data_IF_373419015289
#
_entry.id   IF_373419015289
#
_cell.length_a   1.000
_cell.length_b   1.000
_cell.length_c   1.000
_cell.angle_alpha   90.00
_cell.angle_beta   90.00
_cell.angle_gamma   90.00
#
_symmetry.space_group_name_H-M   'P 1'
#
loop_
_entity.id
_entity.type
_entity.pdbx_description
1 polymer ?
#
# COMPACT_ATOMS: atom_id res chain seq x y z
N UNK A 1 6.06 -33.56 5.86
CA UNK A 1 4.89 -33.24 6.94
C UNK A 1 4.85 -31.64 7.26
N UNK A 2 3.64 -31.25 7.35
CA UNK A 2 3.53 -29.65 6.99
C UNK A 2 4.16 -29.68 8.90
N UNK A 3 4.82 -28.53 8.14
CA UNK A 3 4.81 -27.19 9.40
C UNK A 3 3.94 -26.56 9.39
N UNK A 4 2.83 -26.76 9.97
CA UNK A 4 1.54 -25.85 10.67
C UNK A 4 2.53 -25.25 11.56
N UNK A 5 2.71 -23.81 10.90
CA UNK A 5 3.52 -22.88 12.16
C UNK A 5 2.30 -22.96 13.30
N UNK A 6 2.82 -22.14 14.78
CA UNK A 6 2.54 -22.30 15.63
C UNK A 6 0.74 -22.05 16.07
N UNK A 7 -0.23 -22.42 15.19
CA UNK A 7 -1.44 -22.00 15.21
C UNK A 7 -1.92 -22.98 15.63
N UNK A 8 -2.08 -23.44 17.02
CA UNK A 8 -3.08 -24.15 18.05
C UNK A 8 -2.93 -22.72 19.14
N UNK A 9 -4.29 -21.68 18.49
CA UNK A 9 -5.27 -21.43 19.65
C UNK A 9 -6.69 -21.18 19.30
N UNK A 10 -6.97 -20.71 17.71
CA UNK A 10 -7.97 -20.25 17.64
C UNK A 10 -8.39 -20.25 15.93
N UNK A 11 -8.99 -21.59 15.23
CA UNK A 11 -9.49 -21.53 14.18
C UNK A 11 -10.84 -20.51 13.84
N UNK A 12 -10.77 -19.36 13.07
CA UNK A 12 -11.54 -18.44 13.17
C UNK A 12 -12.52 -18.86 11.54
N UNK A 13 -13.41 -19.60 12.23
CA UNK A 13 -14.22 -20.75 10.83
C UNK A 13 -15.64 -19.65 10.63
N UNK A 14 -16.23 -18.77 12.02
CA UNK A 14 -17.47 -18.37 12.02
C UNK A 14 -17.24 -17.08 12.89
N UNK A 15 -18.66 -16.10 13.12
CA UNK A 15 -18.45 -14.86 14.09
C UNK A 15 -18.44 -15.10 15.30
N UNK A 16 -18.34 -16.32 15.86
CA UNK A 16 -18.56 -16.53 17.49
C UNK A 16 -17.28 -16.39 17.86
N UNK A 17 -15.88 -16.92 16.63
CA UNK A 17 -14.68 -17.27 17.09
C UNK A 17 -14.06 -15.44 16.74
N UNK A 18 -14.82 -14.81 15.68
CA UNK A 18 -14.16 -13.60 15.73
C UNK A 18 -14.70 -12.67 16.82
N UNK A 19 -15.87 -13.18 17.56
CA UNK A 19 -16.14 -12.60 19.11
C UNK A 19 -15.48 -12.81 19.96
N UNK A 20 -14.71 -13.72 20.13
CA UNK A 20 -13.74 -14.18 20.97
C UNK A 20 -12.66 -13.57 21.04
N UNK A 21 -11.77 -13.07 19.26
CA UNK A 21 -10.51 -12.85 19.30
C UNK A 21 -10.93 -11.62 19.65
N UNK A 22 -11.83 -10.49 18.88
CA UNK A 22 -12.32 -9.17 19.82
C UNK A 22 -12.00 -8.59 21.51
N UNK A 23 -12.89 -10.39 22.41
CA UNK A 23 -12.62 -10.18 23.67
C UNK A 23 -11.52 -10.08 24.47
N UNK A 24 -10.71 -11.12 23.49
CA UNK A 24 -9.20 -10.90 23.29
C UNK A 24 -8.27 -10.02 23.46
N UNK A 25 -8.63 -8.79 23.08
CA UNK A 25 -7.81 -7.75 22.58
C UNK A 25 -7.99 -6.83 23.92
N UNK A 26 -8.74 -6.75 24.94
CA UNK A 26 -8.55 -5.98 26.32
C UNK A 26 -7.53 -6.78 27.20
N UNK A 27 -6.85 -7.85 26.88
CA UNK A 27 -6.31 -8.52 27.47
C UNK A 27 -4.86 -8.09 26.78
N UNK A 28 -4.71 -8.37 25.35
CA UNK A 28 -3.76 -7.91 24.59
C UNK A 28 -3.01 -6.03 25.12
N UNK A 29 -3.40 -5.56 25.60
CA UNK A 29 -2.82 -4.05 25.79
C UNK A 29 -1.97 -4.62 26.80
N UNK A 30 -2.14 -5.31 27.74
CA UNK A 30 -0.89 -5.56 28.60
C UNK A 30 -0.07 -6.61 28.32
N UNK A 31 -0.62 -7.84 27.68
CA UNK A 31 0.38 -8.71 27.02
C UNK A 31 0.96 -9.16 25.43
N UNK A 32 1.86 -8.44 25.23
CA UNK A 32 2.71 -8.39 24.07
C UNK A 32 2.25 -9.79 23.41
N UNK A 33 2.93 -10.79 24.12
CA UNK A 33 3.01 -11.81 22.99
C UNK A 33 1.80 -12.48 22.91
N UNK A 34 0.68 -12.16 23.49
CA UNK A 34 -0.51 -12.24 23.09
C UNK A 34 -1.41 -11.07 22.07
N UNK A 35 -0.96 -10.00 22.08
CA UNK A 35 -1.14 -9.57 21.07
C UNK A 35 -0.32 -9.28 19.43
N UNK A 36 0.69 -10.08 19.61
CA UNK A 36 1.52 -10.52 18.47
C UNK A 36 0.93 -11.57 17.74
N UNK A 37 0.43 -12.14 18.16
CA UNK A 37 -0.61 -13.42 18.14
C UNK A 37 -1.77 -12.99 17.60
N UNK A 38 -2.59 -12.06 17.94
CA UNK A 38 -3.91 -11.49 17.64
C UNK A 38 -3.78 -10.80 16.55
N UNK A 39 -2.70 -10.16 16.40
CA UNK A 39 -2.24 -9.62 15.17
C UNK A 39 -2.36 -10.49 13.74
N UNK A 40 -1.85 -11.48 13.89
CA UNK A 40 -1.98 -12.89 13.17
C UNK A 40 -3.42 -13.15 12.76
N UNK A 41 -3.93 -13.38 13.56
CA UNK A 41 -5.22 -13.99 13.42
C UNK A 41 -6.46 -12.48 13.17
N UNK A 42 -5.97 -11.19 12.97
CA UNK A 42 -6.98 -10.43 12.44
C UNK A 42 -6.24 -9.96 10.95
N UNK A 43 -4.89 -10.26 10.54
CA UNK A 43 -4.85 -10.27 9.42
C UNK A 43 -5.46 -11.54 8.12
N UNK A 44 -5.53 -12.61 9.08
CA UNK A 44 -6.14 -13.31 8.46
C UNK A 44 -7.84 -13.04 7.95
N UNK A 45 -8.45 -12.93 9.25
CA UNK A 45 -9.73 -12.07 9.20
C UNK A 45 -9.76 -11.36 7.79
N UNK A 46 -9.50 -10.32 7.82
CA UNK A 46 -8.99 -9.08 6.54
C UNK A 46 -9.12 -9.87 5.69
N UNK A 47 -7.83 -10.76 5.47
CA UNK A 47 -8.30 -11.60 4.03
C UNK A 47 -9.17 -12.51 3.85
N UNK A 48 -9.61 -12.56 4.46
CA UNK A 48 -11.01 -14.33 4.50
C UNK A 48 -12.27 -13.97 4.70
N UNK A 49 -12.80 -13.37 5.78
CA UNK A 49 -13.88 -12.92 6.42
C UNK A 49 -13.97 -11.48 6.83
N UNK A 50 -13.43 -10.27 6.09
CA UNK A 50 -13.56 -8.86 6.98
C UNK A 50 -15.30 -8.60 7.20
N UNK A 51 -16.24 -8.76 6.47
CA UNK A 51 -17.26 -8.66 7.03
C UNK A 51 -18.00 -9.10 8.22
N UNK A 52 -17.15 -9.97 9.12
CA UNK A 52 -17.40 -10.48 10.11
C UNK A 52 -17.05 -9.51 11.91
N UNK A 53 -16.35 -8.80 10.92
CA UNK A 53 -15.30 -7.48 11.89
C UNK A 53 -16.65 -6.83 12.30
N UNK A 54 -17.55 -6.63 11.00
CA UNK A 54 -18.50 -5.06 11.20
C UNK A 54 -18.83 -4.81 12.61
N UNK A 55 -19.96 -6.36 13.65
CA UNK A 55 -20.80 -5.75 14.17
C UNK A 55 -19.50 -5.32 15.42
N UNK A 56 -18.47 -5.07 15.32
CA UNK A 56 -17.73 -5.42 16.55
C UNK A 56 -16.63 -3.59 16.16
N UNK A 57 -16.46 -3.45 14.98
CA UNK A 57 -15.95 -2.11 14.65
C UNK A 57 -15.82 -1.00 15.88
N UNK A 58 -17.08 -0.58 16.30
CA UNK A 58 -17.27 0.21 17.29
C UNK A 58 -17.09 -0.62 18.48
N UNK A 59 -16.65 -1.38 18.90
CA UNK A 59 -16.58 -2.25 20.46
C UNK A 59 -14.59 -1.82 20.26
N UNK A 60 -14.19 -2.14 19.27
CA UNK A 60 -12.96 -2.27 19.03
C UNK A 60 -12.20 -0.82 18.83
N UNK A 61 -12.75 0.22 18.61
CA UNK A 61 -12.25 1.30 18.34
C UNK A 61 -12.43 2.58 19.29
N UNK A 62 -13.80 1.59 20.43
CA UNK A 62 -14.02 2.79 21.30
C UNK A 62 -13.45 1.75 22.77
N UNK A 63 -12.90 0.67 22.64
CA UNK A 63 -12.36 -0.48 23.40
C UNK A 63 -11.64 -1.15 23.79
N UNK A 64 -10.63 -1.04 22.65
CA UNK A 64 -9.98 -2.08 22.76
C UNK A 64 -9.02 -1.77 21.15
N UNK A 65 -8.69 -0.54 21.23
CA UNK A 65 -7.77 0.19 19.70
C UNK A 65 -6.47 -0.36 20.57
N UNK A 66 -5.95 -0.32 21.88
CA UNK A 66 -4.76 -0.22 22.32
C UNK A 66 -4.11 -1.55 22.11
N UNK A 67 -4.86 -2.84 22.12
CA UNK A 67 -5.15 -4.09 21.75
C UNK A 67 -4.91 -4.48 20.88
N UNK A 68 -4.77 -4.20 19.48
CA UNK A 68 -5.25 -4.63 17.94
C UNK A 68 -3.91 -3.50 17.60
N UNK A 69 -3.19 -4.98 17.05
CA UNK A 69 -1.43 -4.81 16.76
C UNK A 69 -1.41 -5.57 15.25
N UNK A 70 -1.92 -4.13 14.49
CA UNK A 70 -2.08 -4.84 12.64
C UNK A 70 -1.48 -3.67 12.03
N UNK A 71 -0.98 -3.99 11.02
CA UNK A 71 -0.67 -2.42 9.68
C UNK A 71 -2.07 -1.84 9.45
N UNK A 72 -1.58 -0.64 8.90
CA UNK A 72 -2.42 0.69 8.14
C UNK A 72 -3.50 -0.27 7.37
N UNK A 73 -3.26 -0.60 6.11
CA UNK A 73 -3.60 -1.88 5.36
C UNK A 73 -4.44 -2.85 5.98
N UNK A 74 -4.28 -3.27 6.69
CA UNK A 74 -5.38 -4.17 7.91
C UNK A 74 -6.49 -3.21 8.25
N UNK A 75 -6.10 -2.38 8.95
CA UNK A 75 -6.90 -1.12 9.63
C UNK A 75 -7.63 -0.40 8.79
N UNK A 76 -7.58 -0.56 7.40
CA UNK A 76 -8.10 0.14 6.16
C UNK A 76 -8.74 -0.78 5.55
N UNK A 77 -9.07 -2.53 6.05
CA UNK A 77 -10.07 -2.71 5.52
C UNK A 77 -11.15 -3.59 6.79
N UNK A 78 -10.49 -3.61 8.10
CA UNK A 78 -11.28 -3.95 9.03
C UNK A 78 -11.93 -2.77 9.60
N UNK A 79 -11.80 -1.30 9.73
CA UNK A 79 -13.01 -0.12 9.93
C UNK A 79 -13.42 0.21 8.95
N UNK A 80 -12.89 -0.46 7.65
CA UNK A 80 -13.69 0.83 6.60
C UNK A 80 -15.23 0.43 6.82
N UNK A 81 -15.86 1.60 6.77
CA UNK A 81 -17.08 2.09 6.86
C UNK A 81 -17.89 2.20 8.24
N UNK A 82 -16.76 1.90 9.00
CA UNK A 82 -17.05 1.95 10.72
C UNK A 82 -18.63 3.06 11.19
N UNK A 83 -19.33 2.67 11.77
CA UNK A 83 -20.50 3.72 12.02
C UNK A 83 -19.70 5.15 12.32
N UNK A 84 -20.70 6.51 12.47
CA UNK A 84 -19.37 7.72 12.75
C UNK A 84 -19.57 7.85 14.10
N UNK A 85 -20.02 7.77 15.00
CA UNK A 85 -19.74 7.86 16.15
C UNK A 85 -18.39 7.27 16.10
N UNK A 86 -17.58 6.06 16.20
CA UNK A 86 -16.45 5.88 15.93
C UNK A 86 -15.47 6.81 15.54
N UNK A 87 -15.82 7.53 14.52
CA UNK A 87 -15.58 9.14 14.16
C UNK A 87 -15.60 9.85 14.95
N UNK A 88 -16.64 10.38 15.11
CA UNK A 88 -16.59 10.98 16.74
C UNK A 88 -15.53 11.00 17.98
N UNK A 89 -15.91 9.97 18.42
CA UNK A 89 -14.56 8.91 19.61
C UNK A 89 -13.50 9.40 19.57
N UNK A 90 -12.82 9.20 17.94
CA UNK A 90 -11.50 9.13 17.74
C UNK A 90 -11.07 10.32 17.49
N UNK A 91 -12.04 11.50 17.02
CA UNK A 91 -11.79 13.17 16.94
C UNK A 91 -11.66 13.71 18.19
N UNK A 92 -12.92 13.52 19.12
CA UNK A 92 -12.66 13.94 20.40
C UNK A 92 -11.31 13.42 21.39
N UNK A 93 -10.88 12.21 20.72
CA UNK A 93 -9.55 11.66 21.66
C UNK A 93 -8.45 12.61 21.04
N UNK A 94 -8.26 12.30 20.25
CA UNK A 94 -7.54 13.03 18.94
C UNK A 94 -7.01 14.51 19.69
N UNK A 95 -8.29 15.40 19.71
CA UNK A 95 -8.06 16.95 20.62
C UNK A 95 -7.61 16.92 21.56
N UNK A 96 -8.19 15.64 22.38
CA UNK A 96 -7.51 16.15 23.91
C UNK A 96 -5.79 15.63 24.05
N UNK A 97 -5.73 14.56 23.28
CA UNK A 97 -4.17 13.68 23.25
C UNK A 97 -3.83 13.11 21.76
N UNK A 98 -3.10 13.67 21.34
CA UNK A 98 -2.64 13.15 19.79
C UNK A 98 -1.94 11.71 19.80
N UNK A 99 -2.24 10.78 19.22
CA UNK A 99 -2.13 9.05 19.21
C UNK A 99 -2.32 9.01 17.70
N UNK A 100 -1.01 8.39 17.31
CA UNK A 100 -0.77 8.05 15.69
C UNK A 100 -1.69 6.45 15.32
N UNK A 101 -1.40 5.89 16.63
CA UNK A 101 -2.90 4.74 16.62
C UNK A 101 -4.47 5.18 16.19
N UNK A 102 -4.57 6.42 17.36
CA UNK A 102 -6.12 6.94 16.53
C UNK A 102 -6.03 7.37 15.17
N UNK A 103 -5.26 8.39 15.00
CA UNK A 103 -5.01 9.01 13.49
C UNK A 103 -4.98 8.27 12.38
N UNK A 104 -4.50 6.77 12.55
CA UNK A 104 -4.82 5.59 11.93
C UNK A 104 -5.95 5.22 11.43
N UNK A 105 -6.66 4.87 13.12
CA UNK A 105 -7.81 4.54 12.87
C UNK A 105 -8.62 5.46 12.40
N UNK A 106 -8.56 6.58 12.43
CA UNK A 106 -9.89 7.50 11.96
C UNK A 106 -9.60 7.62 10.60
N UNK A 107 -8.45 7.42 9.77
CA UNK A 107 -8.15 7.69 8.27
C UNK A 107 -8.38 5.89 7.61
N UNK A 108 -8.88 4.84 8.50
CA UNK A 108 -8.65 3.60 8.41
C UNK A 108 -10.32 3.52 8.12
N UNK A 109 -10.83 4.31 8.96
CA UNK A 109 -12.59 4.18 8.75
C UNK A 109 -13.36 4.81 7.52
N UNK A 110 -12.88 5.88 6.87
CA UNK A 110 -12.75 6.46 5.39
C UNK A 110 -14.47 7.08 5.19
N UNK A 111 -15.26 6.82 6.29
CA UNK A 111 -16.60 7.67 5.72
C UNK A 111 -16.41 9.07 5.80
N UNK A 112 -17.25 9.89 5.15
CA UNK A 112 -17.19 11.16 5.43
C UNK A 112 -17.67 12.00 6.42
N UNK A 113 -18.11 11.62 7.83
CA UNK A 113 -17.84 11.91 8.75
C UNK A 113 -16.34 11.77 9.17
N UNK A 114 -15.75 10.52 9.07
CA UNK A 114 -14.05 10.45 9.73
C UNK A 114 -13.42 11.42 9.03
N UNK A 115 -13.60 11.70 7.12
CA UNK A 115 -12.98 12.64 6.15
C UNK A 115 -12.98 13.88 6.90
N UNK A 116 -14.08 14.54 7.30
CA UNK A 116 -14.80 16.00 7.74
C UNK A 116 -14.04 15.68 9.15
N UNK A 117 -13.73 14.96 10.09
CA UNK A 117 -13.24 14.60 11.16
C UNK A 117 -11.84 14.86 11.07
N UNK A 118 -11.04 14.37 10.31
CA UNK A 118 -9.31 14.58 9.70
C UNK A 118 -8.93 15.97 9.01
N UNK A 119 -10.10 16.44 8.35
CA UNK A 119 -10.14 18.13 7.47
C UNK A 119 -10.09 19.13 8.66
N UNK A 120 -11.02 18.80 9.73
CA UNK A 120 -11.13 20.06 10.85
C UNK A 120 -10.22 19.64 11.66
N UNK A 121 -9.45 18.40 11.94
CA UNK A 121 -8.17 18.53 13.60
C UNK A 121 -6.92 19.19 12.40
N UNK A 122 -6.49 18.97 11.10
CA UNK A 122 -5.51 19.68 10.26
C UNK A 122 -5.14 20.74 10.43
N UNK A 123 -7.02 21.48 9.94
CA UNK A 123 -7.35 23.23 9.95
C UNK A 123 -7.19 23.97 10.76
N UNK A 124 -7.52 23.27 12.17
CA UNK A 124 -7.78 23.51 13.97
C UNK A 124 -5.90 23.78 14.19
N UNK A 125 -4.88 22.99 13.41
CA UNK A 125 -3.64 22.92 13.76
C UNK A 125 -3.54 21.85 15.42
N UNK A 126 -4.37 20.81 15.07
CA UNK A 126 -4.32 19.54 16.06
C UNK A 126 -3.08 18.90 15.27
N UNK A 127 -3.39 18.84 14.19
CA UNK A 127 -1.80 17.87 13.83
C UNK A 127 -1.45 19.12 12.55
N UNK A 128 0.08 19.19 12.09
CA UNK A 128 0.30 19.91 10.94
C UNK A 128 -0.54 19.43 9.67
N UNK A 129 -1.16 18.22 9.64
CA UNK A 129 -1.35 17.40 8.83
C UNK A 129 -0.76 15.98 7.91
N UNK A 130 0.37 16.23 8.52
CA UNK A 130 2.02 15.23 8.02
C UNK A 130 1.52 14.03 8.37
N UNK A 131 1.25 13.11 9.35
CA UNK A 131 0.40 12.21 9.86
C UNK A 131 -0.50 11.53 9.08
N UNK A 132 -1.34 11.91 8.54
CA UNK A 132 -2.60 12.23 7.51
C UNK A 132 -2.15 12.11 6.31
N UNK A 133 -1.65 12.82 5.42
CA UNK A 133 -0.99 12.75 4.13
C UNK A 133 0.15 11.56 4.12
N UNK A 134 0.88 10.99 5.16
CA UNK A 134 2.03 9.60 4.74
C UNK A 134 0.55 8.90 5.15
N UNK A 135 -0.29 8.58 5.60
CA UNK A 135 -1.58 7.30 5.46
C UNK A 135 -2.23 7.61 4.06
N UNK A 136 -1.85 8.97 3.12
CA UNK A 136 -2.60 9.05 2.19
C UNK A 136 -3.61 9.59 1.90
N UNK A 137 -4.16 10.37 2.88
CA UNK A 137 -5.46 11.46 3.31
C UNK A 137 -4.52 12.73 2.96
N UNK A 138 -5.36 13.66 1.83
CA UNK A 138 -5.47 14.90 1.16
C UNK A 138 -6.23 15.47 1.63
N UNK A 139 -5.90 16.86 2.54
CA UNK A 139 -6.78 18.00 2.83
C UNK A 139 -6.75 19.02 2.27
N UNK A 140 -8.02 19.14 1.42
CA UNK A 140 -8.03 20.44 0.65
C UNK A 140 -8.37 21.50 1.37
N UNK A 141 -7.78 22.20 0.96
CA UNK A 141 -8.31 23.88 2.07
C UNK A 141 -9.57 24.24 1.99
N UNK A 142 -10.96 23.36 1.19
CA UNK A 142 -12.09 23.53 1.52
C UNK A 142 -12.90 21.88 1.73
N UNK A 143 -13.97 21.45 2.16
CA UNK A 143 -14.66 20.45 2.54
C UNK A 143 -14.57 19.27 2.67
N UNK A 144 -14.34 18.17 3.18
CA UNK A 144 -13.48 17.01 3.36
C UNK A 144 -12.33 16.59 3.45
N UNK A 145 -11.76 15.64 3.84
CA UNK A 145 -10.14 15.51 3.34
C UNK A 145 -10.86 13.95 2.23
N UNK A 146 -9.66 13.34 1.67
CA UNK A 146 -9.75 12.93 0.64
C UNK A 146 -8.95 11.83 0.59
N UNK A 147 -9.22 10.21 0.56
CA UNK A 147 -8.59 9.28 0.08
C UNK A 147 -8.00 9.37 -0.83
N UNK A 148 -6.37 9.40 -1.27
CA UNK A 148 -5.75 9.24 -2.28
C UNK A 148 -5.30 7.71 -2.53
N UNK A 149 -5.63 6.63 -2.27
CA UNK A 149 -5.21 5.48 -2.48
C UNK A 149 -6.41 4.60 -2.48
N UNK A 150 -5.81 3.25 -3.24
CA UNK A 150 -6.92 2.54 -3.27
C UNK A 150 -6.74 1.54 -1.76
N UNK A 151 -7.72 0.94 -1.25
CA UNK A 151 -7.53 0.16 0.29
C UNK A 151 -7.08 -1.19 -0.03
N UNK A 152 -7.30 -1.85 -1.27
CA UNK A 152 -6.92 -3.37 -1.04
C UNK A 152 -5.54 -3.33 -1.36
N UNK A 153 -5.02 -4.06 -0.59
CA UNK A 153 -4.20 -5.39 -0.89
C UNK A 153 -4.14 -6.67 -2.01
N UNK A 154 -3.54 -6.95 -2.62
CA UNK A 154 -3.16 -7.99 -3.11
C UNK A 154 -2.42 -8.99 -3.70
N UNK A 155 -2.34 -10.36 -3.61
CA UNK A 155 -1.24 -10.84 -3.52
C UNK A 155 -0.40 -11.08 -5.24
N UNK A 156 0.61 -11.25 -5.34
CA UNK A 156 1.48 -11.31 -6.39
C UNK A 156 2.02 -12.76 -6.46
N UNK A 157 1.51 -13.43 -7.67
CA UNK A 157 1.98 -14.65 -8.42
C UNK A 157 2.71 -14.00 -9.27
N UNK A 158 3.89 -15.34 -9.54
CA UNK A 158 4.23 -14.51 -11.19
C UNK A 158 3.73 -15.91 -12.40
N UNK A 159 3.44 -15.50 -13.33
CA UNK A 159 3.20 -16.41 -14.90
C UNK A 159 4.91 -16.11 -15.38
N UNK A 160 5.34 -17.21 -15.35
CA UNK A 160 7.03 -16.98 -16.66
C UNK A 160 5.90 -16.52 -17.93
N UNK A 161 6.65 -16.44 -18.65
CA UNK A 161 6.34 -16.27 -20.39
C UNK A 161 7.31 -16.81 -21.18
N UNK A 162 7.12 -17.35 -22.12
CA UNK A 162 7.71 -18.30 -23.28
C UNK A 162 8.35 -17.30 -24.60
N UNK A 163 7.51 -16.21 -24.63
CA UNK A 163 7.49 -15.40 -25.66
C UNK A 163 7.22 -13.73 -25.31
N UNK A 164 8.28 -13.05 -25.33
CA UNK A 164 7.99 -11.40 -24.85
C UNK A 164 7.15 -11.01 -25.28
N UNK A 165 6.70 -11.22 -26.98
CA UNK A 165 5.59 -10.21 -27.04
C UNK A 165 4.27 -10.64 -26.14
N UNK A 166 4.12 -11.29 -25.73
CA UNK A 166 2.76 -11.71 -24.51
C UNK A 166 2.71 -10.59 -23.57
N UNK A 167 4.18 -9.93 -23.09
CA UNK A 167 3.87 -8.64 -22.26
C UNK A 167 3.25 -7.83 -22.42
N UNK A 168 3.68 -7.60 -23.94
CA UNK A 168 2.57 -6.33 -24.88
C UNK A 168 1.34 -6.16 -24.37
N UNK A 169 0.70 -7.33 -24.39
CA UNK A 169 -0.58 -7.33 -24.19
C UNK A 169 -1.39 -7.76 -22.87
N UNK A 170 -0.48 -8.20 -21.91
CA UNK A 170 -1.03 -8.49 -20.60
C UNK A 170 -1.29 -7.78 -20.01
N UNK A 171 -2.28 -8.14 -18.70
CA UNK A 171 -2.20 -6.58 -18.02
C UNK A 171 -1.51 -6.47 -17.06
N UNK A 172 -0.68 -7.39 -16.59
CA UNK A 172 0.18 -6.62 -15.41
C UNK A 172 1.71 -7.33 -15.89
N UNK A 173 2.23 -6.56 -17.17
CA UNK A 173 3.52 -7.52 -17.30
C UNK A 173 4.22 -6.74 -16.27
N UNK A 174 5.48 -7.55 -16.17
CA UNK A 174 6.69 -7.40 -15.28
C UNK A 174 8.18 -7.73 -15.95
N UNK A 175 9.12 -6.62 -16.42
CA UNK A 175 10.08 -6.58 -16.94
C UNK A 175 9.62 -6.11 -18.22
N UNK A 176 9.02 -4.89 -18.78
CA UNK A 176 8.60 -4.99 -20.02
C UNK A 176 10.21 -3.96 -20.41
N UNK A 177 10.23 -3.97 -21.83
CA UNK A 177 11.43 -3.30 -22.55
C UNK A 177 11.29 -2.02 -22.34
N UNK A 178 11.78 -1.70 -21.91
CA UNK A 178 12.04 0.00 -21.68
C UNK A 178 11.74 0.77 -22.70
N UNK A 179 11.85 0.71 -23.96
CA UNK A 179 10.84 1.38 -25.16
C UNK A 179 9.10 1.34 -25.10
N UNK A 180 9.10 0.51 -24.52
CA UNK A 180 7.19 0.41 -23.81
C UNK A 180 7.15 1.10 -22.64
N UNK A 181 7.84 2.16 -22.27
CA UNK A 181 7.71 2.55 -20.88
C UNK A 181 7.89 4.16 -20.37
N UNK A 182 9.58 4.34 -21.19
CA UNK A 182 10.12 5.93 -21.79
C UNK A 182 10.41 6.12 -23.21
N UNK A 183 10.32 7.51 -23.32
CA UNK A 183 10.12 7.71 -24.92
C UNK A 183 11.63 7.67 -25.13
N UNK A 184 12.67 7.77 -24.16
CA UNK A 184 13.78 7.80 -24.48
C UNK A 184 15.22 6.67 -24.06
N UNK A 185 15.06 5.55 -24.01
CA UNK A 185 15.11 4.58 -23.40
C UNK A 185 16.69 4.78 -22.87
N UNK A 186 17.64 5.34 -24.02
CA UNK A 186 18.96 4.97 -23.91
C UNK A 186 19.24 6.69 -23.02
N UNK A 187 18.51 7.80 -22.62
CA UNK A 187 18.83 8.78 -21.64
C UNK A 187 17.93 8.89 -20.08
N UNK A 188 17.41 7.56 -20.18
CA UNK A 188 16.13 7.61 -19.14
C UNK A 188 17.23 6.86 -17.74
N UNK A 189 17.36 7.53 -16.32
CA UNK A 189 17.53 7.04 -15.30
C UNK A 189 16.83 5.47 -14.86
N UNK A 190 15.88 5.23 -16.11
CA UNK A 190 14.89 3.87 -15.57
C UNK A 190 15.72 2.68 -16.61
N UNK A 191 15.82 2.10 -15.37
CA UNK A 191 16.89 0.45 -16.00
C UNK A 191 15.55 -0.14 -15.90
N UNK A 192 14.68 -0.91 -14.62
CA UNK A 192 13.98 -1.46 -14.30
C UNK A 192 12.05 -1.60 -14.92
N UNK A 193 11.85 -2.25 -14.90
CA UNK A 193 9.81 -2.32 -14.94
C UNK A 193 9.66 -3.19 -13.95
N UNK A 194 9.56 -2.87 -12.88
CA UNK A 194 8.56 -3.64 -11.95
C UNK A 194 7.24 -4.50 -12.40
N UNK A 195 6.27 -3.34 -12.25
CA UNK A 195 5.05 -3.65 -12.89
C UNK A 195 4.15 -2.41 -13.51
N UNK A 196 3.39 -2.81 -14.58
CA UNK A 196 2.13 -1.95 -15.00
C UNK A 196 0.85 -2.47 -14.69
N UNK A 197 0.10 -1.47 -14.44
CA UNK A 197 -1.27 -1.65 -13.58
C UNK A 197 -1.62 -0.75 -15.15
N UNK A 198 -3.07 -1.49 -15.19
CA UNK A 198 -4.74 -0.83 -15.76
C UNK A 198 -5.05 0.25 -14.67
N UNK A 199 -5.51 1.40 -15.60
CA UNK A 199 -6.12 2.42 -14.85
C UNK A 199 -7.26 2.06 -14.24
N UNK A 200 -8.21 1.59 -15.00
CA UNK A 200 -9.43 1.13 -14.78
C UNK A 200 -9.56 -0.31 -13.68
N UNK A 201 -8.67 -1.13 -13.31
CA UNK A 201 -8.40 -1.95 -12.21
C UNK A 201 -8.03 -1.40 -10.38
N UNK A 202 -7.89 0.23 -11.17
CA UNK A 202 -7.45 1.13 -9.63
C UNK A 202 -8.26 1.51 -9.19
N UNK A 203 -9.01 1.61 -7.93
CA UNK A 203 -10.28 2.27 -7.54
C UNK A 203 -9.84 3.33 -7.02
N UNK A 204 -10.85 4.44 -7.45
CA UNK A 204 -10.56 5.22 -7.23
C UNK A 204 -9.39 6.39 -7.97
N UNK A 205 -9.15 5.95 -8.66
CA UNK A 205 -8.28 6.80 -9.53
C UNK A 205 -8.96 7.70 -10.53
N UNK A 206 -8.48 8.89 -10.20
CA UNK A 206 -8.54 9.89 -11.11
C UNK A 206 -8.41 10.25 -12.60
N UNK A 207 -9.31 10.79 -13.71
CA UNK A 207 -9.31 10.34 -15.38
C UNK A 207 -7.56 10.85 -15.24
N UNK A 208 -7.40 9.82 -16.42
CA UNK A 208 -6.12 9.75 -16.83
C UNK A 208 -5.87 9.24 -18.05
N UNK A 209 -4.96 9.85 -18.90
CA UNK A 209 -5.23 9.63 -20.77
C UNK A 209 -4.75 8.79 -20.97
N UNK A 210 -3.94 7.57 -20.70
CA UNK A 210 -3.67 6.98 -20.76
C UNK A 210 -4.23 5.54 -19.66
N UNK A 211 -4.20 4.12 -20.67
CA UNK A 211 -5.00 3.09 -20.19
C UNK A 211 -3.91 2.43 -19.12
N UNK A 212 -2.87 2.74 -19.14
CA UNK A 212 -1.79 1.80 -18.26
C UNK A 212 -0.81 2.70 -17.62
N UNK A 213 -0.24 2.58 -16.28
CA UNK A 213 0.59 3.55 -15.65
C UNK A 213 1.57 2.66 -14.90
N UNK A 214 2.81 2.97 -15.26
CA UNK A 214 4.49 1.60 -15.02
C UNK A 214 4.68 2.23 -13.87
N UNK A 215 5.33 0.97 -12.65
CA UNK A 215 5.91 1.34 -11.81
C UNK A 215 8.02 0.67 -12.20
N UNK A 216 8.30 1.99 -12.63
CA UNK A 216 9.73 1.34 -12.63
C UNK A 216 10.60 2.26 -12.26
N UNK A 217 12.61 1.83 -12.52
CA UNK A 217 13.02 2.54 -11.20
C UNK A 217 13.96 2.82 -11.80
N UNK A 218 15.20 3.52 -11.77
CA UNK A 218 16.94 3.45 -11.92
C UNK A 218 17.27 2.33 -11.48
N UNK A 219 18.59 2.18 -11.34
CA UNK A 219 19.35 1.58 -11.20
C UNK A 219 20.27 1.56 -9.30
N UNK A 220 19.66 1.16 -8.80
CA UNK A 220 19.89 1.33 -6.92
C UNK A 220 19.66 0.96 -6.09
N UNK A 221 20.46 0.37 -5.26
CA UNK A 221 19.74 -0.94 -4.18
C UNK A 221 19.27 -0.04 -2.70
N UNK A 222 19.57 1.49 -2.99
CA UNK A 222 18.98 2.44 -1.92
C UNK A 222 17.94 3.32 -1.83
N UNK A 223 17.12 4.13 -1.47
CA UNK A 223 16.28 4.95 -1.08
C UNK A 223 16.72 6.03 -2.33
N UNK A 224 15.14 5.56 -3.30
CA UNK A 224 15.26 6.97 -4.29
C UNK A 224 13.80 7.58 -4.99
N UNK A 225 13.44 8.76 -5.73
CA UNK A 225 12.33 8.94 -5.89
C UNK A 225 12.94 9.52 -7.77
N UNK A 226 12.07 8.69 -8.35
CA UNK A 226 11.66 9.07 -9.94
C UNK A 226 10.69 9.83 -9.82
N UNK A 227 10.75 11.04 -10.90
CA UNK A 227 9.63 11.94 -11.00
C UNK A 227 9.51 12.27 -12.46
N UNK A 228 8.73 11.95 -13.44
CA UNK A 228 8.36 12.08 -14.34
C UNK A 228 7.38 12.45 -15.37
N UNK A 229 7.15 13.23 -16.46
CA UNK A 229 5.81 13.77 -16.61
C UNK A 229 5.48 11.86 -17.74
N UNK A 230 3.98 12.09 -17.86
CA UNK A 230 3.73 10.85 -19.09
C UNK A 230 2.60 11.90 -20.12
N UNK A 231 3.42 10.87 -21.54
CA UNK A 231 2.52 11.37 -22.62
C UNK A 231 1.05 10.95 -22.54
N UNK A 232 0.22 11.13 -23.72
CA UNK A 232 -1.00 10.50 -23.94
C UNK A 232 -1.00 9.02 -24.44
N UNK A 233 0.33 8.26 -24.84
CA UNK A 233 0.36 7.45 -25.31
C UNK A 233 0.92 6.38 -23.89
N UNK A 234 0.99 7.26 -22.15
CA UNK A 234 1.80 6.26 -20.91
C UNK A 234 2.36 6.60 -20.86
N UNK A 235 3.78 6.62 -22.20
CA UNK A 235 5.20 6.63 -22.23
C UNK A 235 5.95 7.96 -21.59
N UNK A 236 6.89 8.23 -21.11
CA UNK A 236 7.75 8.73 -19.92
C UNK A 236 8.36 9.84 -20.71
N UNK A 237 8.33 10.53 -19.85
CA UNK A 237 9.21 11.82 -21.05
C UNK A 237 9.92 13.12 -19.23
N UNK A 238 11.14 13.32 -19.42
CA UNK A 238 11.57 14.35 -19.13
C UNK A 238 11.63 14.02 -17.16
N UNK A 239 12.57 12.68 -17.27
CA UNK A 239 12.48 11.69 -16.12
C UNK A 239 14.01 12.55 -15.09
N UNK A 240 13.68 12.90 -13.63
CA UNK A 240 14.03 12.92 -12.48
C UNK A 240 14.54 12.11 -11.81
N UNK A 241 15.69 11.99 -11.29
CA UNK A 241 15.81 10.68 -10.11
C UNK A 241 17.06 11.90 -8.78
N UNK A 242 15.98 11.86 -7.78
CA UNK A 242 16.55 12.00 -6.53
C UNK A 242 16.49 10.78 -5.72
N UNK A 243 17.90 11.07 -5.27
CA UNK A 243 18.18 9.56 -4.46
C UNK A 243 18.88 10.17 -3.00
N UNK A 244 18.54 9.39 -2.26
CA UNK A 244 18.58 9.70 -0.50
C UNK A 244 20.14 9.75 0.01
N UNK A 245 20.89 9.08 -0.90
CA UNK A 245 22.32 9.19 -0.40
C UNK A 245 22.55 8.66 -2.38
N UNK A 246 24.05 9.08 -2.30
CA UNK A 246 24.73 8.94 -3.49
C UNK A 246 24.88 7.09 -4.10
N UNK A 247 24.35 6.76 -5.19
CA UNK A 247 24.50 5.63 -5.39
C UNK A 247 26.15 5.23 -4.83
N UNK A 248 26.50 3.70 -4.43
CA UNK A 248 27.59 3.48 -4.56
C UNK A 248 28.16 2.74 -5.33
N UNK A 249 29.49 3.12 -6.18
CA UNK A 249 30.37 2.88 -6.49
C UNK A 249 30.45 1.38 -7.22
N UNK A 250 30.34 0.52 -5.75
CA UNK A 250 30.51 -1.03 -5.85
C UNK A 250 29.16 -1.65 -6.15
N UNK A 251 27.98 -0.76 -6.42
CA UNK A 251 27.08 -1.58 -6.80
C UNK A 251 27.32 -2.51 -7.73
N UNK A 252 26.78 -3.73 -8.02
CA UNK A 252 26.83 -4.31 -9.50
C UNK A 252 25.99 -3.86 -10.87
N UNK A 253 26.51 -3.82 -11.58
CA UNK A 253 25.82 -3.27 -13.00
C UNK A 253 24.67 -4.53 -13.10
N UNK A 254 23.69 -4.04 -13.11
CA UNK A 254 22.15 -4.36 -13.32
C UNK A 254 22.23 -5.76 -14.93
N UNK A 255 22.20 -6.69 -14.61
CA UNK A 255 22.19 -7.35 -15.44
C UNK A 255 21.09 -7.71 -15.99
N UNK A 256 21.07 -6.48 -17.19
CA UNK A 256 19.15 -6.41 -18.00
C UNK A 256 18.91 -7.85 -18.66
N UNK A 257 20.08 -8.38 -19.23
CA UNK A 257 19.50 -9.82 -19.69
C UNK A 257 19.56 -11.26 -19.02
N UNK A 258 19.52 -10.71 -17.32
CA UNK A 258 18.79 -12.16 -16.31
C UNK A 258 16.80 -11.88 -16.94
N UNK A 259 17.02 -13.39 -17.11
CA UNK A 259 15.44 -13.26 -17.19
C UNK A 259 14.48 -13.68 -16.47
N UNK A 260 15.13 -13.18 -15.04
CA UNK A 260 14.80 -13.47 -13.49
C UNK A 260 13.61 -12.61 -13.79
N UNK A 261 12.12 -12.78 -13.15
CA UNK A 261 10.99 -11.74 -13.15
C UNK A 261 10.70 -11.12 -14.51
N UNK A 262 10.85 -11.32 -15.17
CA UNK A 262 10.21 -11.35 -16.25
C UNK A 262 8.95 -12.14 -16.69
N UNK A 263 7.97 -11.98 -16.40
CA UNK A 263 6.20 -12.67 -16.94
C UNK A 263 5.50 -11.62 -16.75
N UNK A 264 4.43 -12.12 -16.34
CA UNK A 264 2.92 -11.65 -15.80
C UNK A 264 2.26 -11.14 -14.71
N UNK A 265 2.25 -10.11 -13.42
CA UNK A 265 2.00 -10.65 -12.18
C UNK A 265 0.26 -10.90 -12.04
N UNK A 266 0.35 -12.23 -11.40
CA UNK A 266 -1.12 -12.48 -11.47
C UNK A 266 -1.38 -12.12 -9.51
N UNK A 267 -2.61 -10.81 -10.16
CA UNK A 267 -3.32 -10.03 -9.02
C UNK A 267 -4.12 -10.78 -8.33
N UNK A 268 -4.52 -11.60 -7.31
CA UNK A 268 -5.25 -12.10 -6.53
C UNK A 268 -5.69 -11.81 -5.46
N UNK A 269 -6.87 -11.62 -5.14
CA UNK A 269 -7.50 -11.36 -3.44
C UNK A 269 -6.54 -11.94 -2.59
N UNK A 270 -7.05 -11.52 -1.25
CA UNK A 270 -6.63 -12.32 -0.15
C UNK A 270 -7.76 -13.31 -0.01
N UNK A 271 -6.85 -14.53 0.67
CA UNK A 271 -7.82 -15.11 0.75
C UNK A 271 -7.54 -17.06 1.31
N UNK A 272 -8.01 -17.83 1.90
CA UNK A 272 -7.84 -18.75 3.14
C UNK A 272 -6.62 -19.65 2.45
N UNK A 273 -6.32 -20.08 1.49
CA UNK A 273 -4.81 -20.69 1.38
C UNK A 273 -3.89 -20.04 1.56
N UNK A 274 -4.04 -18.61 1.89
CA UNK A 274 -2.54 -17.82 1.91
C UNK A 274 -2.27 -18.36 3.46
N UNK A 275 -0.75 -18.18 3.79
CA UNK A 275 -0.05 -18.35 5.18
C UNK A 275 0.08 -17.01 5.60
N UNK A 276 -0.86 -16.33 6.29
CA UNK A 276 -0.96 -15.17 7.25
C UNK A 276 0.37 -15.57 8.36
N UNK A 277 1.28 -13.94 8.45
CA UNK A 277 2.30 -14.28 9.27
C UNK A 277 2.97 -12.53 9.50
N UNK A 278 3.08 -12.06 10.26
CA UNK A 278 3.55 -10.59 11.16
C UNK A 278 3.02 -9.42 10.13
N UNK A 279 1.68 -9.74 9.88
CA UNK A 279 1.09 -8.98 8.53
C UNK A 279 1.30 -9.25 7.06
N UNK A 280 2.20 -10.55 6.58
CA UNK A 280 2.98 -10.53 5.65
C UNK A 280 2.28 -12.50 5.03
N UNK A 281 2.42 -12.32 3.36
CA UNK A 281 1.87 -13.67 3.52
C UNK A 281 2.95 -14.78 2.18
N UNK A 282 4.39 -13.73 2.64
CA UNK A 282 5.29 -14.86 2.19
C UNK A 282 5.95 -15.83 1.88
N UNK A 283 5.23 -16.51 3.10
CA UNK A 283 5.52 -17.13 3.68
C UNK A 283 4.93 -18.73 2.71
N UNK A 284 3.61 -18.08 2.03
CA UNK A 284 2.68 -18.89 0.96
C UNK A 284 3.83 -19.36 -0.34
N UNK A 285 3.42 -20.77 -0.28
CA UNK A 285 4.15 -21.21 -1.44
C UNK A 285 3.59 -20.87 -2.91
N UNK A 286 4.68 -19.89 -4.01
CA UNK A 286 3.85 -18.99 -5.24
C UNK A 286 3.63 -18.18 -5.30
N UNK A 287 3.42 -17.52 -4.22
CA UNK A 287 3.49 -15.57 -4.10
C UNK A 287 5.10 -15.03 -4.01
N UNK A 288 4.59 -14.54 -5.00
CA UNK A 288 6.18 -13.54 -4.80
C UNK A 288 5.97 -11.95 -4.42
N UNK A 289 4.87 -11.75 -3.47
CA UNK A 289 5.03 -10.47 -3.12
C UNK A 289 3.77 -9.98 -3.09
N UNK A 290 3.23 -8.50 -2.52
CA UNK A 290 1.77 -8.14 -2.87
C UNK A 290 2.05 -6.82 -3.48
N UNK A 291 0.60 -6.34 -4.03
CA UNK A 291 0.74 -5.10 -4.47
C UNK A 291 -0.96 -4.19 -4.24
N UNK A 292 -0.50 -3.17 -4.50
CA UNK A 292 -1.61 -2.56 -3.82
C UNK A 292 -2.06 -2.13 -2.36
N UNK A 293 -2.72 -1.69 -2.37
CA UNK A 293 -3.47 -0.93 -0.70
C UNK A 293 -2.95 0.23 -0.26
N UNK A 294 -2.79 1.14 0.93
CA UNK A 294 -2.35 2.29 1.23
C UNK A 294 -0.58 2.37 1.14
N UNK A 295 -0.30 3.68 1.12
CA UNK A 295 1.30 4.29 0.87
C UNK A 295 2.05 3.30 2.11
N UNK A 296 2.70 2.46 2.15
CA UNK A 296 3.49 1.79 2.91
C UNK A 296 5.14 2.26 2.74
N UNK A 297 5.49 2.19 4.09
CA UNK A 297 6.92 1.99 4.17
C UNK A 297 7.83 3.36 3.54
N UNK A 298 6.79 4.44 2.95
CA UNK A 298 7.08 5.18 2.14
C UNK A 298 6.50 7.31 2.88
N UNK A 299 7.45 7.39 3.94
CA UNK A 299 6.95 8.64 4.33
C UNK A 299 8.30 10.20 3.87
N UNK A 300 8.18 11.27 3.14
CA UNK A 300 6.64 11.59 3.14
C UNK A 300 6.31 11.22 2.52
N UNK A 301 4.85 11.13 1.58
CA UNK A 301 4.33 10.85 0.63
C UNK A 301 4.79 11.84 -0.65
N UNK A 302 4.68 11.69 -1.95
CA UNK A 302 5.02 12.94 -2.80
C UNK A 302 3.64 14.03 -2.94
N UNK A 303 4.07 14.90 -3.05
CA UNK A 303 3.64 16.15 -3.20
C UNK A 303 3.66 16.46 -4.80
N UNK A 304 2.83 16.58 -5.80
CA UNK A 304 2.92 17.18 -7.23
C UNK A 304 3.72 18.54 -6.87
N UNK A 305 5.14 18.60 -7.72
CA UNK A 305 6.21 19.96 -7.58
C UNK A 305 5.53 20.69 -8.71
N UNK A 306 4.45 20.61 -9.01
CA UNK A 306 3.65 21.47 -10.28
C UNK A 306 2.45 22.19 -9.30
N UNK A 307 1.93 21.48 -8.76
CA UNK A 307 0.29 21.87 -7.63
C UNK A 307 0.53 21.89 -6.62
N UNK A 308 1.44 21.84 -5.83
CA UNK A 308 1.77 21.23 -4.24
C UNK A 308 0.73 19.76 -4.05
N UNK A 309 -0.32 19.13 -4.74
CA UNK A 309 -1.60 18.12 -4.49
C UNK A 309 -0.65 17.21 -3.87
N UNK A 310 -0.83 16.67 -2.86
CA UNK A 310 -0.92 15.18 -2.38
C UNK A 310 -1.31 14.44 -3.72
N UNK A 311 -0.39 13.38 -4.02
CA UNK A 311 -0.30 12.26 -5.37
C UNK A 311 -1.04 11.59 -4.92
N UNK A 312 -2.08 10.92 -5.86
CA UNK A 312 -2.45 9.88 -6.18
C UNK A 312 -1.50 8.50 -5.96
N UNK A 313 -1.49 7.39 -4.99
CA UNK A 313 -0.74 6.58 -4.85
C UNK A 313 -1.37 5.42 -5.25
N UNK A 314 -0.96 4.75 -6.56
CA UNK A 314 -2.04 4.03 -7.50
C UNK A 314 -1.95 2.14 -6.87
N UNK A 315 -0.30 2.59 -6.38
CA UNK A 315 0.55 1.05 -5.72
C UNK A 315 1.40 1.16 -5.02
N UNK A 316 1.55 0.55 -4.07
CA UNK A 316 2.89 -0.24 -2.81
C UNK A 316 2.91 -1.78 -3.41
N UNK A 317 4.14 -2.34 -4.28
CA UNK A 317 4.61 -3.40 -4.54
C UNK A 317 5.77 -3.48 -3.52
N UNK A 318 5.54 -4.81 -3.01
CA UNK A 318 6.76 -5.39 -2.12
C UNK A 318 6.71 -7.19 -2.95
N UNK A 319 7.67 -6.91 -3.69
CA UNK A 319 7.53 -8.27 -4.56
C UNK A 319 9.32 -8.66 -4.59
N UNK A 320 9.37 -9.85 -4.76
CA UNK A 320 10.92 -11.02 -4.75
C UNK A 320 10.66 -11.04 -6.54
N UNK A 321 10.18 -10.74 -7.57
CA UNK A 321 10.01 -11.02 -8.74
C UNK A 321 11.17 -10.52 -9.50
N UNK A 322 11.40 -9.19 -8.70
CA UNK A 322 12.43 -8.27 -9.82
C UNK A 322 13.32 -7.75 -8.90
N UNK A 323 14.32 -8.47 -7.69
CA UNK A 323 15.29 -7.93 -6.91
C UNK A 323 16.17 -7.20 -7.21
N UNK A 324 16.33 -6.09 -7.50
CA UNK A 324 17.28 -5.18 -7.87
C UNK A 324 16.86 -4.06 -6.22
N UNK A 325 17.24 -4.32 -5.12
CA UNK A 325 17.15 -3.03 -4.12
C UNK A 325 16.28 -3.89 -3.38
N UNK A 326 16.12 -4.31 -1.98
CA UNK A 326 15.70 -4.61 -1.38
C UNK A 326 14.90 -3.85 -0.76
N UNK A 327 13.16 -3.63 -0.87
CA UNK A 327 12.04 -2.57 -0.12
C UNK A 327 11.01 -2.42 -0.73
N UNK A 328 10.02 -2.02 -0.46
CA UNK A 328 8.76 -1.46 -0.74
C UNK A 328 8.83 -0.56 -2.19
N UNK A 329 8.22 -0.36 -3.54
CA UNK A 329 8.43 0.47 -4.30
C UNK A 329 7.06 1.04 -4.61
N UNK A 330 6.35 2.13 -4.81
CA UNK A 330 5.69 2.38 -4.95
C UNK A 330 5.37 3.77 -6.34
N UNK A 331 4.11 3.66 -6.98
CA UNK A 331 3.71 4.73 -8.12
C UNK A 331 2.52 5.24 -7.41
N UNK A 332 3.13 6.69 -7.46
CA UNK A 332 2.29 8.16 -7.42
C UNK A 332 1.94 8.91 -8.66
N UNK A 333 0.77 9.26 -9.06
CA UNK A 333 -0.04 10.01 -9.86
C UNK A 333 -0.68 11.37 -9.42
N UNK A 334 -0.35 12.47 -10.69
CA UNK A 334 -0.96 13.78 -10.10
C UNK A 334 -1.84 13.72 -11.56
N UNK A 335 -3.14 14.34 -11.05
CA UNK A 335 -3.98 13.72 -12.04
C UNK A 335 -4.26 14.86 -12.75
N UNK A 336 -4.22 16.38 -12.19
CA UNK A 336 -4.01 17.75 -12.77
C UNK A 336 -2.52 17.90 -13.76
N UNK A 337 -1.60 17.61 -13.36
CA UNK A 337 -0.28 18.12 -13.95
C UNK A 337 0.19 16.96 -15.10
N UNK A 338 -0.02 15.34 -15.14
CA UNK A 338 0.20 14.76 -15.63
C UNK A 338 1.33 13.73 -15.40
N UNK A 339 1.75 14.13 -13.95
CA UNK A 339 3.39 13.56 -13.28
C UNK A 339 3.14 12.43 -12.62
N UNK A 340 4.34 11.93 -13.09
CA UNK A 340 4.30 9.95 -12.15
C UNK A 340 5.31 10.32 -11.16
N UNK A 341 5.26 9.90 -10.12
CA UNK A 341 6.57 9.74 -9.01
C UNK A 341 6.73 8.42 -8.84
N UNK A 342 7.85 7.19 -9.26
CA UNK A 342 7.52 6.38 -8.11
C UNK A 342 8.75 6.70 -7.46
N UNK A 343 9.19 5.68 -6.42
CA UNK A 343 9.80 6.00 -4.99
C UNK A 343 10.07 4.37 -4.82
N UNK A 344 11.47 4.26 -4.23
CA UNK A 344 12.02 2.80 -3.86
C UNK A 344 12.37 3.78 -2.22
N UNK A 345 12.01 2.47 -0.94
CA UNK A 345 12.68 2.34 0.61
C UNK A 345 13.57 1.41 0.45
N UNK A 346 14.57 1.22 1.19
CA UNK A 346 14.88 0.17 1.70
C UNK A 346 13.93 -0.42 3.01
N UNK A 347 14.05 -1.65 2.99
CA UNK A 347 13.36 -2.00 4.39
C UNK A 347 14.53 -1.93 5.66
N UNK A 348 13.58 -1.06 6.25
CA UNK A 348 13.93 -1.39 7.64
C UNK A 348 14.01 -2.38 8.67
#
# INVERSE_FOLDING_TARGET
MPIKTHAAAFPVDNAGDVTALVELLGRAVTDERLRDELGNHFAYVVGTQPELIRPHQQTIVTGYLDGLEVNFDDLCVLLDGAPDRCAEHLEQRLRSRWSYREAWALAAIGTEAALTAIAGLVRDGADPGKEFEDSGIWTPVTGPAQRRFTPHRQAVELRTVSDPSELLTADHPVGLPLDQVVRRPDATPAVWHYLSLRLDQVPGMPNWPADRVHLAGPKGSMGWTLTAAAGPDGLWHDETVAFDEPPRDDEPEVDNSDPRGIGVAVLRPYDADLVYGNGHILSTPGVFGTAGGPPLGLYPNPHCRSCDRLMFHVVTVQNYIREYGHGWRSLYLCEQCRLTTCAATNWN
#
